data_IF_013895490180
#
_entry.id   IF_013895490180
#
_cell.length_a   1.000
_cell.length_b   1.000
_cell.length_c   1.000
_cell.angle_alpha   90.00
_cell.angle_beta   90.00
_cell.angle_gamma   90.00
#
_symmetry.space_group_name_H-M   'P 1'
#
loop_
_entity.id
_entity.type
_entity.pdbx_description
1 polymer ?
#
# COMPACT_ATOMS: atom_id res chain seq x y z
N UNK A 1 -57.86 -32.71 50.35
CA UNK A 1 -57.00 -32.87 49.04
C UNK A 1 -57.26 -31.92 48.59
N UNK A 2 -56.54 -30.62 48.96
CA UNK A 2 -56.40 -29.02 48.44
C UNK A 2 -55.18 -29.47 46.99
N UNK A 3 -55.68 -29.39 45.82
CA UNK A 3 -55.49 -29.39 44.54
C UNK A 3 -54.85 -27.71 44.55
N UNK A 4 -53.57 -27.75 44.54
CA UNK A 4 -52.38 -26.68 44.44
C UNK A 4 -52.14 -26.31 42.86
N UNK A 5 -52.71 -25.90 41.93
CA UNK A 5 -51.79 -25.43 40.84
C UNK A 5 -50.38 -24.49 40.79
N UNK A 6 -49.99 -25.48 40.44
CA UNK A 6 -48.05 -24.17 40.57
C UNK A 6 -47.92 -24.12 39.23
N UNK A 7 -47.70 -22.74 38.80
CA UNK A 7 -47.84 -22.32 37.18
C UNK A 7 -46.52 -23.11 37.00
N UNK A 8 -45.88 -23.88 35.75
CA UNK A 8 -45.11 -24.40 35.38
C UNK A 8 -44.60 -23.03 34.49
N UNK A 9 -43.29 -22.49 35.17
CA UNK A 9 -42.85 -21.37 34.17
C UNK A 9 -41.66 -21.86 33.15
N UNK A 10 -42.39 -22.01 31.61
CA UNK A 10 -41.69 -22.64 30.80
C UNK A 10 -40.18 -21.58 30.38
N UNK A 11 -38.93 -21.83 30.80
CA UNK A 11 -37.82 -20.91 30.54
C UNK A 11 -37.61 -21.53 28.42
N UNK A 12 -38.33 -20.52 28.28
CA UNK A 12 -37.83 -20.32 26.87
C UNK A 12 -36.31 -19.63 26.41
N UNK A 13 -35.73 -20.67 25.68
CA UNK A 13 -34.23 -20.31 25.57
C UNK A 13 -34.23 -19.48 24.59
N UNK A 14 -33.33 -18.28 24.80
CA UNK A 14 -33.26 -17.11 23.94
C UNK A 14 -32.22 -17.30 23.27
N UNK A 15 -32.97 -17.49 21.92
CA UNK A 15 -32.47 -17.50 20.43
C UNK A 15 -32.13 -16.27 20.01
N UNK A 16 -30.38 -16.68 19.63
CA UNK A 16 -29.39 -15.45 19.11
C UNK A 16 -30.16 -15.19 17.97
N UNK A 17 -30.24 -13.74 18.00
CA UNK A 17 -30.66 -12.86 16.32
C UNK A 17 -29.61 -13.18 15.39
N UNK A 18 -30.54 -13.85 14.47
CA UNK A 18 -29.66 -14.10 12.95
C UNK A 18 -29.23 -12.54 12.36
N UNK A 19 -29.90 -11.93 12.47
CA UNK A 19 -29.70 -10.79 11.96
C UNK A 19 -28.67 -9.78 12.80
N UNK A 20 -28.51 -9.95 14.03
CA UNK A 20 -26.99 -9.50 14.43
C UNK A 20 -25.81 -10.45 13.73
N UNK A 21 -25.43 -11.37 13.67
CA UNK A 21 -24.75 -12.28 12.89
C UNK A 21 -24.63 -11.46 11.68
N UNK A 22 -26.08 -11.23 10.81
CA UNK A 22 -25.64 -11.14 9.67
C UNK A 22 -25.40 -9.67 9.48
N UNK A 23 -24.99 -8.90 10.49
CA UNK A 23 -24.63 -7.07 11.10
C UNK A 23 -23.25 -7.17 11.28
N UNK A 24 -23.03 -8.34 12.40
CA UNK A 24 -21.36 -8.67 11.71
C UNK A 24 -20.76 -9.24 10.89
N UNK A 25 -21.20 -9.79 10.06
CA UNK A 25 -20.38 -10.33 8.92
C UNK A 25 -20.56 -9.34 7.81
N UNK A 26 -21.64 -8.91 7.60
CA UNK A 26 -21.73 -7.36 6.33
C UNK A 26 -20.53 -6.38 6.79
N UNK A 27 -20.50 -6.13 8.32
CA UNK A 27 -19.96 -5.29 8.51
C UNK A 27 -18.42 -5.46 8.51
N UNK A 28 -17.99 -6.30 8.58
CA UNK A 28 -16.37 -7.32 8.43
C UNK A 28 -15.84 -7.45 6.58
N UNK A 29 -17.31 -7.83 6.26
CA UNK A 29 -16.56 -7.89 4.59
C UNK A 29 -17.17 -6.43 3.54
N UNK A 30 -17.85 -5.62 4.17
CA UNK A 30 -18.16 -4.17 4.32
C UNK A 30 -16.76 -3.16 4.66
N UNK A 31 -15.96 -3.89 5.00
CA UNK A 31 -14.47 -3.02 5.50
C UNK A 31 -13.78 -2.84 4.12
N UNK A 32 -14.01 -3.53 2.84
CA UNK A 32 -13.25 -2.98 1.86
C UNK A 32 -13.82 -1.99 1.01
N UNK A 33 -15.22 -1.49 0.86
CA UNK A 33 -15.99 -0.81 -0.04
C UNK A 33 -16.49 0.29 0.34
N UNK A 34 -17.27 0.32 1.76
CA UNK A 34 -18.35 1.68 2.00
C UNK A 34 -18.80 0.97 3.72
N UNK A 35 -18.08 1.31 4.36
CA UNK A 35 -18.82 0.54 5.59
C UNK A 35 -19.35 1.37 6.87
N UNK A 36 -19.05 2.77 6.69
CA UNK A 36 -18.90 4.12 7.94
C UNK A 36 -20.33 3.75 7.95
N UNK A 37 -21.32 3.83 6.89
CA UNK A 37 -22.33 4.75 7.17
C UNK A 37 -23.17 3.59 7.09
N UNK A 38 -23.19 2.13 6.57
CA UNK A 38 -24.18 1.33 6.31
C UNK A 38 -24.03 0.03 7.58
N UNK A 39 -23.16 -0.16 7.92
CA UNK A 39 -22.73 -0.89 9.31
C UNK A 39 -23.56 0.27 10.49
N UNK A 40 -23.02 1.51 10.80
CA UNK A 40 -24.15 1.91 11.59
C UNK A 40 -25.30 2.23 11.78
N UNK A 41 -26.50 2.40 10.33
CA UNK A 41 -27.50 2.70 10.66
C UNK A 41 -27.93 0.90 11.00
N UNK A 42 -27.84 -0.28 10.78
CA UNK A 42 -27.92 -1.96 11.30
C UNK A 42 -27.79 -1.71 12.14
N UNK A 43 -26.83 -1.36 12.96
CA UNK A 43 -26.10 -0.98 14.51
C UNK A 43 -27.50 -0.61 15.54
N UNK A 44 -28.39 0.66 14.69
CA UNK A 44 -29.19 1.76 15.35
C UNK A 44 -30.26 0.73 15.09
N UNK A 45 -30.96 -0.01 14.38
CA UNK A 45 -32.14 -0.98 13.68
C UNK A 45 -31.68 -2.27 14.91
N UNK A 46 -30.72 -2.82 14.98
CA UNK A 46 -30.65 -3.68 15.85
C UNK A 46 -30.96 -3.81 17.21
N UNK A 47 -30.56 -2.37 17.70
CA UNK A 47 -30.39 -1.98 19.33
C UNK A 47 -31.86 -1.44 19.21
N UNK A 48 -32.65 -1.09 18.57
CA UNK A 48 -33.90 -0.57 18.39
C UNK A 48 -34.90 -1.61 18.68
N UNK A 49 -34.71 -2.81 17.69
CA UNK A 49 -35.11 -3.77 17.61
C UNK A 49 -35.11 -4.92 19.14
N UNK A 50 -33.93 -4.57 19.52
CA UNK A 50 -33.75 -5.39 20.96
C UNK A 50 -34.08 -4.75 22.16
N UNK A 51 -34.39 -3.40 22.28
CA UNK A 51 -34.73 -2.53 23.24
C UNK A 51 -36.05 -2.73 22.91
N UNK A 52 -36.92 -2.81 22.15
CA UNK A 52 -38.55 -2.99 21.42
C UNK A 52 -39.47 -4.69 22.08
N UNK A 53 -38.17 -5.43 22.02
CA UNK A 53 -38.88 -6.98 22.37
C UNK A 53 -38.73 -7.02 23.95
N UNK A 54 -38.14 -6.45 24.86
CA UNK A 54 -38.60 -6.55 26.39
C UNK A 54 -38.02 -7.52 26.55
N UNK A 55 -36.37 -7.94 26.66
CA UNK A 55 -35.52 -8.84 26.86
C UNK A 55 -36.20 -10.54 26.24
N UNK A 56 -36.79 -10.54 24.90
CA UNK A 56 -36.98 -11.83 24.20
C UNK A 56 -35.75 -11.94 23.31
N UNK A 57 -35.07 -10.88 23.03
CA UNK A 57 -33.82 -11.48 21.95
C UNK A 57 -32.41 -10.30 22.41
N UNK A 58 -31.47 -11.88 22.87
CA UNK A 58 -30.21 -11.62 23.59
C UNK A 58 -28.88 -11.00 22.21
N UNK A 59 -28.35 -10.15 22.56
CA UNK A 59 -27.69 -9.62 21.78
C UNK A 59 -27.20 -7.80 21.79
N UNK A 60 -27.63 -7.31 22.76
CA UNK A 60 -27.07 -5.94 22.84
C UNK A 60 -25.72 -5.35 23.46
N UNK A 61 -24.64 -6.47 23.67
CA UNK A 61 -23.61 -5.98 23.91
C UNK A 61 -22.28 -6.65 22.64
N UNK A 62 -23.03 -7.51 21.90
CA UNK A 62 -22.58 -7.59 20.50
C UNK A 62 -22.54 -6.62 19.84
N UNK A 63 -23.96 -5.86 19.70
CA UNK A 63 -24.18 -4.72 19.05
C UNK A 63 -23.76 -3.17 19.34
N UNK A 64 -23.57 -3.01 20.74
CA UNK A 64 -22.61 -2.13 20.94
C UNK A 64 -21.24 -2.07 20.53
N UNK A 65 -20.51 -4.30 20.68
CA UNK A 65 -19.04 -4.27 20.44
C UNK A 65 -19.30 -3.21 18.82
N UNK A 66 -19.86 -3.97 18.02
CA UNK A 66 -20.07 -3.73 16.45
C UNK A 66 -20.04 -1.79 16.79
N UNK A 67 -20.63 -1.48 17.27
CA UNK A 67 -21.12 0.18 17.14
C UNK A 67 -19.92 0.78 16.83
N UNK A 68 -19.07 0.24 18.49
CA UNK A 68 -17.62 1.34 18.77
C UNK A 68 -16.51 0.98 18.00
N UNK A 69 -16.66 -0.64 17.60
CA UNK A 69 -15.64 -1.11 16.46
C UNK A 69 -15.55 -0.19 15.17
N UNK A 70 -16.72 0.33 14.64
CA UNK A 70 -17.29 0.90 13.35
C UNK A 70 -16.60 2.16 13.69
N UNK A 71 -16.99 3.12 15.47
CA UNK A 71 -16.35 4.41 15.01
C UNK A 71 -14.62 4.49 15.06
N UNK A 72 -14.09 3.63 15.75
CA UNK A 72 -12.65 3.16 15.76
C UNK A 72 -12.14 3.42 14.22
N UNK A 73 -12.75 2.28 13.63
CA UNK A 73 -12.09 1.84 12.18
C UNK A 73 -12.41 3.24 11.45
N UNK A 74 -13.41 3.93 11.37
CA UNK A 74 -14.02 5.28 10.70
C UNK A 74 -13.29 6.58 10.81
N UNK A 75 -12.83 6.36 11.97
CA UNK A 75 -11.65 7.82 12.56
C UNK A 75 -10.57 7.30 12.00
N UNK A 76 -10.00 6.33 12.37
CA UNK A 76 -8.70 5.97 12.12
C UNK A 76 -8.18 5.86 10.39
N UNK A 77 -9.53 5.04 9.73
CA UNK A 77 -9.32 4.75 8.02
C UNK A 77 -9.56 6.75 7.47
N UNK A 78 -9.98 7.98 8.25
CA UNK A 78 -10.27 9.24 7.75
C UNK A 78 -9.09 10.17 8.02
N UNK A 79 -8.26 9.69 9.39
CA UNK A 79 -7.21 9.95 9.27
C UNK A 79 -5.76 9.76 8.41
N UNK A 80 -5.72 8.31 8.04
CA UNK A 80 -4.83 7.92 7.22
C UNK A 80 -5.14 8.51 5.44
N UNK A 81 -6.76 8.21 5.05
CA UNK A 81 -6.83 8.91 3.95
C UNK A 81 -6.40 10.07 3.83
N UNK A 82 -6.63 11.10 4.85
CA UNK A 82 -6.25 12.65 4.90
C UNK A 82 -4.93 12.36 4.36
N UNK A 83 -3.89 11.84 5.42
CA UNK A 83 -2.49 11.85 5.58
C UNK A 83 -1.99 11.30 3.95
N UNK A 84 -2.66 9.89 2.98
CA UNK A 84 -2.22 9.49 2.36
C UNK A 84 -2.44 10.53 0.92
N UNK A 85 -4.01 11.17 1.15
CA UNK A 85 -4.21 12.08 -0.28
C UNK A 85 -3.22 13.62 -0.33
N UNK A 86 -2.57 13.95 0.92
CA UNK A 86 -1.14 14.76 0.68
C UNK A 86 0.02 14.17 0.33
N UNK A 87 0.65 12.88 0.49
CA UNK A 87 1.70 12.27 0.31
C UNK A 87 1.75 11.39 -1.15
N UNK A 88 0.78 11.51 -1.25
CA UNK A 88 0.79 10.83 -2.67
C UNK A 88 1.26 11.39 -3.88
N UNK A 89 0.03 13.12 -3.96
CA UNK A 89 0.64 13.75 -4.72
C UNK A 89 2.35 14.72 -4.83
N UNK A 90 2.89 14.28 -3.97
CA UNK A 90 3.99 14.76 -3.83
C UNK A 90 5.21 13.71 -3.58
N UNK A 91 4.52 12.32 -3.81
CA UNK A 91 5.81 11.08 -4.29
C UNK A 91 5.47 11.21 -6.09
N UNK A 92 4.21 11.69 -6.47
CA UNK A 92 4.29 11.22 -7.65
C UNK A 92 4.94 12.74 -8.62
N UNK A 93 5.28 13.79 -7.79
CA UNK A 93 6.32 14.78 -8.55
C UNK A 93 7.88 14.44 -8.48
N UNK A 94 7.70 13.78 -6.95
CA UNK A 94 9.28 13.49 -7.14
C UNK A 94 9.77 12.13 -8.02
N UNK A 95 8.87 11.36 -8.45
CA UNK A 95 9.36 10.59 -9.57
C UNK A 95 10.38 11.21 -10.71
N UNK A 96 9.72 11.87 -11.12
CA UNK A 96 10.52 12.61 -11.96
C UNK A 96 11.56 13.12 -12.01
N UNK A 97 11.99 13.86 -10.72
CA UNK A 97 13.17 14.90 -10.23
C UNK A 97 14.02 13.11 -9.83
N UNK A 98 13.95 12.47 -9.04
CA UNK A 98 14.51 11.07 -8.85
C UNK A 98 14.60 10.37 -9.73
N UNK A 99 14.35 10.16 -11.04
CA UNK A 99 14.99 9.78 -12.85
C UNK A 99 16.15 11.04 -13.24
N UNK A 100 15.85 12.55 -13.28
CA UNK A 100 17.01 13.17 -13.68
C UNK A 100 18.11 13.35 -12.13
N UNK A 101 18.06 12.94 -11.25
CA UNK A 101 18.76 12.82 -10.53
C UNK A 101 19.64 11.45 -10.54
N UNK A 102 18.84 10.33 -11.05
CA UNK A 102 19.85 8.81 -11.15
C UNK A 102 20.42 9.69 -12.62
N UNK A 103 19.76 10.05 -13.43
CA UNK A 103 20.70 10.28 -14.67
C UNK A 103 21.79 11.29 -14.42
N UNK A 104 21.97 12.49 -13.97
CA UNK A 104 22.72 13.15 -13.40
C UNK A 104 24.10 12.52 -12.81
N UNK A 105 23.51 11.29 -11.64
CA UNK A 105 24.49 10.93 -11.16
C UNK A 105 25.40 10.05 -11.68
N UNK A 106 24.48 9.14 -12.88
CA UNK A 106 25.15 8.48 -14.33
C UNK A 106 26.27 9.06 -14.55
N UNK A 107 26.29 10.09 -15.54
CA UNK A 107 26.64 11.04 -16.05
C UNK A 107 27.88 11.49 -15.13
N UNK A 108 27.87 12.08 -14.15
CA UNK A 108 28.82 12.01 -12.87
C UNK A 108 30.28 11.02 -13.06
N UNK A 109 29.62 10.11 -12.45
CA UNK A 109 30.47 8.67 -12.53
C UNK A 109 31.10 8.17 -14.25
N UNK A 110 30.42 8.79 -15.10
CA UNK A 110 30.88 8.53 -16.50
C UNK A 110 32.14 9.95 -16.61
N UNK A 111 31.73 10.73 -16.13
CA UNK A 111 33.15 12.31 -15.98
C UNK A 111 34.01 11.97 -15.16
N UNK A 112 33.96 11.29 -13.87
CA UNK A 112 34.59 10.71 -12.95
C UNK A 112 35.55 9.62 -13.83
N UNK A 113 34.95 9.16 -14.41
CA UNK A 113 35.98 7.75 -14.97
C UNK A 113 36.97 8.12 -16.39
N UNK A 114 36.45 9.20 -17.01
CA UNK A 114 37.48 10.05 -18.03
C UNK A 114 38.10 10.81 -17.63
N UNK A 115 38.22 11.59 -16.47
CA UNK A 115 39.03 12.49 -15.64
C UNK A 115 40.23 11.32 -15.05
N UNK A 116 39.62 9.98 -14.59
CA UNK A 116 40.32 9.25 -13.85
C UNK A 116 41.49 8.72 -14.86
N UNK A 117 41.29 8.30 -16.63
CA UNK A 117 41.39 7.82 -17.29
C UNK A 117 42.48 8.66 -17.76
N UNK A 118 42.30 9.71 -18.08
CA UNK A 118 42.95 10.74 -18.53
C UNK A 118 44.31 10.77 -17.67
N UNK A 119 44.03 11.20 -16.21
CA UNK A 119 45.35 11.02 -15.35
C UNK A 119 46.29 10.09 -15.60
N UNK A 120 45.70 9.26 -15.69
CA UNK A 120 46.55 7.64 -15.84
C UNK A 120 47.00 7.81 -17.55
N UNK A 121 46.47 8.28 -18.61
CA UNK A 121 46.71 7.97 -19.89
C UNK A 121 47.49 9.37 -20.63
N UNK A 122 47.44 10.45 -19.90
CA UNK A 122 47.57 11.65 -20.74
C UNK A 122 47.11 12.36 -20.93
N UNK A 123 45.36 11.58 -21.41
CA UNK A 123 44.21 12.19 -22.31
C UNK A 123 43.53 11.82 -22.29
N UNK A 124 42.11 12.78 -22.79
CA UNK A 124 40.72 11.17 -22.75
C UNK A 124 41.19 10.68 -23.73
N UNK A 125 39.94 9.82 -24.00
CA UNK A 125 39.87 8.17 -24.44
C UNK A 125 39.58 8.27 -26.40
N UNK A 126 39.69 10.12 -26.22
CA UNK A 126 39.61 10.46 -27.97
C UNK A 126 40.47 11.35 -28.81
N UNK A 127 41.63 11.80 -27.32
CA UNK A 127 42.84 12.55 -27.44
C UNK A 127 43.75 11.75 -27.90
N UNK A 128 43.73 10.27 -27.60
CA UNK A 128 45.03 9.72 -27.52
C UNK A 128 45.67 9.06 -28.89
N UNK A 129 46.68 8.89 -29.25
CA UNK A 129 47.51 8.60 -30.70
C UNK A 129 47.23 7.66 -31.60
N UNK A 130 46.98 7.05 -32.44
CA UNK A 130 46.54 6.39 -33.02
C UNK A 130 46.95 4.59 -32.33
N UNK A 131 48.41 4.29 -32.19
CA UNK A 131 48.70 3.58 -31.96
C UNK A 131 48.67 2.90 -30.30
N UNK A 132 48.29 4.31 -29.56
CA UNK A 132 47.95 4.30 -28.00
C UNK A 132 46.77 3.32 -27.95
N UNK A 133 45.95 4.44 -28.78
CA UNK A 133 44.15 3.92 -28.92
C UNK A 133 44.19 2.24 -29.47
N UNK A 134 45.19 1.65 -30.04
CA UNK A 134 45.11 0.39 -30.25
C UNK A 134 45.17 -0.30 -29.38
N UNK A 135 46.24 -0.37 -28.81
CA UNK A 135 46.85 -1.10 -27.56
C UNK A 135 45.83 -0.84 -26.21
N UNK A 136 45.11 -0.41 -25.73
CA UNK A 136 43.73 0.16 -24.58
C UNK A 136 42.94 -0.10 -25.06
N UNK A 137 42.20 -0.19 -26.72
CA UNK A 137 41.34 -0.90 -26.49
C UNK A 137 40.85 -1.72 -27.60
N UNK A 138 41.89 -2.26 -28.32
CA UNK A 138 42.13 -3.33 -29.19
C UNK A 138 42.05 -2.71 -30.78
N UNK A 139 42.63 -3.90 -31.50
CA UNK A 139 41.94 -3.98 -32.66
C UNK A 139 40.81 -4.63 -33.41
N UNK A 140 39.52 -4.79 -32.55
CA UNK A 140 39.04 -6.00 -33.07
C UNK A 140 37.91 -5.70 -33.59
N UNK A 141 37.30 -4.27 -32.64
CA UNK A 141 35.75 -4.01 -33.43
C UNK A 141 35.70 -2.76 -33.95
N UNK A 142 36.54 -2.15 -34.45
CA UNK A 142 35.95 -0.97 -34.86
C UNK A 142 35.56 0.48 -33.98
N UNK A 143 36.06 0.14 -32.64
CA UNK A 143 35.84 1.05 -31.36
C UNK A 143 36.38 2.14 -31.69
N UNK A 144 37.74 2.25 -32.18
CA UNK A 144 37.84 3.26 -32.17
C UNK A 144 36.78 4.90 -33.39
N UNK A 145 35.42 3.79 -33.37
CA UNK A 145 35.03 4.68 -34.25
C UNK A 145 33.53 4.68 -33.99
N UNK A 146 33.40 4.01 -32.97
CA UNK A 146 31.41 3.20 -32.04
C UNK A 146 31.44 3.85 -30.81
N UNK A 147 30.38 4.41 -30.44
CA UNK A 147 30.19 4.83 -29.03
C UNK A 147 30.34 3.94 -27.99
N UNK A 148 30.51 3.00 -27.95
CA UNK A 148 31.40 1.02 -27.38
C UNK A 148 32.73 1.99 -26.95
N UNK A 149 33.17 2.72 -27.80
CA UNK A 149 35.12 2.69 -27.40
C UNK A 149 35.00 3.61 -26.91
N UNK A 150 34.19 4.67 -27.22
CA UNK A 150 34.45 5.92 -26.46
C UNK A 150 34.01 5.91 -24.97
N UNK A 151 32.87 5.03 -24.79
CA UNK A 151 31.86 5.08 -23.51
C UNK A 151 32.18 3.70 -23.08
N UNK A 152 33.50 2.60 -23.25
CA UNK A 152 33.97 1.89 -22.61
C UNK A 152 32.71 0.46 -22.69
N UNK A 153 32.05 0.72 -23.46
CA UNK A 153 30.20 0.11 -23.34
C UNK A 153 30.70 -1.41 -24.59
N UNK A 154 31.01 -2.62 -23.47
CA UNK A 154 31.02 -4.05 -24.24
C UNK A 154 29.35 -4.04 -24.95
N UNK A 155 29.14 -3.87 -26.39
CA UNK A 155 28.04 -3.68 -26.97
C UNK A 155 26.64 -4.57 -26.18
N UNK A 156 25.71 -3.64 -25.42
CA UNK A 156 24.98 -3.61 -24.63
C UNK A 156 24.03 -4.74 -26.33
N UNK A 157 23.92 -5.91 -26.14
CA UNK A 157 23.06 -6.58 -26.95
C UNK A 157 21.46 -5.79 -26.39
N UNK A 158 20.77 -5.19 -26.76
CA UNK A 158 18.99 -5.23 -26.62
C UNK A 158 18.15 -6.13 -26.88
#
# INVERSE_FOLDING_TARGET
MENNPYPQATTATPKTSGLAIASLVCGIFGLLLLPGILGLILAIKAINQIDANNGAIKGKGLAIGGLVLSLITTLSAGVILLVTSLMLPALAKVKAKANRIKCANNLGTIGHAHIHFSVENGGLPWQLPPPAKQQLFGTSLSMDKSVGGIFGLEAMKM
#
